data_IF_865871925851
#
_entry.id   IF_865871925851
#
_cell.length_a   1.000
_cell.length_b   1.000
_cell.length_c   1.000
_cell.angle_alpha   90.00
_cell.angle_beta   90.00
_cell.angle_gamma   90.00
#
_symmetry.space_group_name_H-M   'P 1'
#
loop_
_entity.id
_entity.type
_entity.pdbx_description
1 polymer ?
#
# COMPACT_ATOMS: atom_id res chain seq x y z
N UNK A 1 10.25 26.85 14.84
CA UNK A 1 8.87 26.28 14.56
C UNK A 1 9.17 25.10 13.68
N UNK A 2 9.07 24.03 13.47
CA UNK A 2 8.83 22.91 12.67
C UNK A 2 7.26 23.39 11.47
N UNK A 3 7.80 23.87 10.62
CA UNK A 3 6.33 23.93 9.69
C UNK A 3 6.37 22.33 9.45
N UNK A 4 5.52 21.10 10.05
CA UNK A 4 5.07 20.16 9.41
C UNK A 4 4.20 19.93 9.06
N UNK A 5 3.84 20.51 7.27
CA UNK A 5 2.58 20.45 6.70
C UNK A 5 2.50 18.93 5.65
N UNK A 6 2.17 17.97 6.90
CA UNK A 6 2.06 16.63 6.54
C UNK A 6 0.80 16.28 5.36
N UNK A 7 0.70 16.45 3.92
CA UNK A 7 -0.43 17.00 3.65
C UNK A 7 -0.70 15.07 3.56
N UNK A 8 -1.87 14.49 3.93
CA UNK A 8 -2.36 13.03 4.66
C UNK A 8 -3.64 12.99 3.17
N UNK A 9 -2.84 11.46 2.20
CA UNK A 9 -3.78 11.25 0.98
C UNK A 9 -3.38 9.80 0.85
N UNK A 10 -4.18 9.31 0.10
CA UNK A 10 -3.83 8.08 -0.77
C UNK A 10 -4.59 8.05 -2.07
N UNK A 11 -4.07 7.12 -2.83
CA UNK A 11 -4.76 7.24 -4.52
C UNK A 11 -4.96 5.91 -4.25
N UNK A 12 -6.27 5.12 -4.47
CA UNK A 12 -6.48 3.81 -4.97
C UNK A 12 -6.97 3.63 -6.41
N UNK A 13 -6.00 2.53 -7.36
CA UNK A 13 -6.44 2.02 -8.48
C UNK A 13 -6.84 0.78 -8.41
N UNK A 14 -7.99 0.40 -8.93
CA UNK A 14 -8.80 -0.72 -9.48
C UNK A 14 -8.36 -1.09 -10.91
N UNK A 15 -7.72 -2.12 -11.38
CA UNK A 15 -8.27 -2.50 -12.67
C UNK A 15 -8.71 -4.15 -13.15
N UNK A 16 -9.33 -4.12 -13.74
CA UNK A 16 -9.82 -5.48 -14.00
C UNK A 16 -9.19 -6.16 -15.07
N UNK A 17 -8.34 -6.59 -15.63
CA UNK A 17 -7.83 -7.36 -16.78
C UNK A 17 -8.77 -8.08 -17.85
N UNK A 18 -9.53 -7.35 -19.37
CA UNK A 18 -10.06 -8.14 -19.87
C UNK A 18 -9.95 -10.05 -20.32
N UNK A 19 -7.85 -9.96 -20.36
CA UNK A 19 -7.71 -11.17 -20.51
C UNK A 19 -7.81 -12.01 -19.10
N UNK A 20 -8.15 -11.86 -18.21
CA UNK A 20 -8.00 -12.51 -17.02
C UNK A 20 -9.43 -12.53 -16.60
N UNK A 21 -10.74 -13.18 -16.87
CA UNK A 21 -11.95 -12.61 -16.44
C UNK A 21 -11.84 -13.48 -14.78
N UNK A 22 -12.64 -12.43 -14.08
CA UNK A 22 -12.55 -12.77 -12.61
C UNK A 22 -11.54 -12.18 -12.11
N UNK A 23 -10.46 -11.55 -12.38
CA UNK A 23 -9.28 -11.44 -11.65
C UNK A 23 -9.74 -9.83 -11.67
N UNK A 24 -9.38 -9.90 -10.16
CA UNK A 24 -9.37 -7.95 -9.98
C UNK A 24 -7.77 -7.76 -9.21
N UNK A 25 -7.37 -6.66 -9.80
CA UNK A 25 -5.94 -5.98 -9.13
C UNK A 25 -6.13 -4.87 -8.55
N UNK A 26 -5.61 -4.59 -7.09
CA UNK A 26 -5.38 -3.11 -6.63
C UNK A 26 -4.41 -2.52 -6.48
N UNK A 27 -3.72 -1.39 -6.17
CA UNK A 27 -3.01 -0.86 -6.14
C UNK A 27 -2.92 0.52 -5.49
N UNK A 28 -2.89 0.56 -4.13
CA UNK A 28 -2.76 2.02 -3.83
C UNK A 28 -1.55 2.34 -2.89
N UNK A 29 -1.58 3.97 -2.70
CA UNK A 29 -0.47 4.57 -2.46
C UNK A 29 -0.62 5.90 -1.55
N UNK A 30 -0.01 5.66 -0.44
CA UNK A 30 -0.94 6.88 0.39
C UNK A 30 0.42 7.47 1.21
N UNK A 31 0.42 8.21 2.39
CA UNK A 31 0.76 8.82 3.09
C UNK A 31 -0.01 8.73 4.22
N UNK A 32 0.36 8.27 5.34
CA UNK A 32 0.08 7.79 6.82
C UNK A 32 0.14 8.77 7.71
N UNK A 33 -0.36 8.61 8.75
CA UNK A 33 -0.33 9.96 9.90
C UNK A 33 0.72 10.45 10.50
N UNK A 34 1.87 9.15 10.20
CA UNK A 34 3.50 9.12 10.64
C UNK A 34 4.28 9.56 10.23
N UNK A 35 3.67 10.61 8.91
CA UNK A 35 4.53 10.66 7.74
C UNK A 35 4.90 9.89 6.74
N UNK A 36 5.08 8.57 7.20
CA UNK A 36 5.50 7.34 6.27
C UNK A 36 4.54 6.97 4.57
N UNK A 37 5.21 6.95 3.67
CA UNK A 37 4.95 6.86 2.46
C UNK A 37 4.53 5.00 2.67
N UNK A 38 3.17 4.51 1.92
CA UNK A 38 3.45 3.16 1.62
C UNK A 38 2.83 2.80 0.43
N UNK A 39 3.09 1.77 -0.48
CA UNK A 39 2.27 1.64 -1.54
C UNK A 39 1.62 -0.45 -1.27
N UNK A 40 0.00 -0.48 -1.47
CA UNK A 40 -0.57 -1.95 -1.38
C UNK A 40 -0.75 -2.36 -2.29
N UNK A 41 -0.31 -3.31 -2.69
CA UNK A 41 -0.48 -4.26 -3.92
C UNK A 41 -1.24 -5.34 -3.66
N UNK A 42 -2.29 -5.72 -4.19
CA UNK A 42 -3.30 -6.65 -4.26
C UNK A 42 -3.60 -7.41 -5.79
N UNK A 43 -3.90 -8.47 -5.57
CA UNK A 43 -4.39 -9.54 -6.89
C UNK A 43 -5.54 -10.38 -6.19
N UNK A 44 -6.52 -10.69 -6.65
CA UNK A 44 -7.52 -11.94 -6.58
C UNK A 44 -8.34 -12.15 -7.56
N UNK A 45 -8.29 -13.67 -7.45
CA UNK A 45 -9.28 -14.22 -8.49
C UNK A 45 -10.37 -14.98 -7.70
N UNK A 46 -11.56 -14.80 -8.05
CA UNK A 46 -12.71 -15.62 -7.99
C UNK A 46 -13.16 -16.84 -8.88
N UNK A 47 -13.60 -17.82 -8.76
CA UNK A 47 -13.84 -19.13 -9.26
C UNK A 47 -14.74 -19.38 -9.20
N UNK A 48 -15.68 -20.55 -10.50
CA UNK A 48 -17.31 -20.37 -10.24
C UNK A 48 -17.44 -21.50 -9.36
N UNK A 49 -16.76 -22.41 -8.36
CA UNK A 49 -16.71 -23.37 -7.35
C UNK A 49 -16.78 -22.17 -6.31
N UNK A 50 -16.64 -20.82 -5.97
CA UNK A 50 -17.34 -19.77 -4.82
C UNK A 50 -15.52 -19.84 -4.38
N UNK A 51 -14.36 -20.33 -4.63
CA UNK A 51 -13.51 -20.14 -4.01
C UNK A 51 -12.83 -18.87 -4.54
N UNK A 52 -12.32 -18.35 -3.59
CA UNK A 52 -11.25 -16.68 -4.06
C UNK A 52 -9.86 -16.72 -3.29
N UNK A 53 -8.45 -16.92 -4.30
CA UNK A 53 -7.48 -16.65 -4.67
C UNK A 53 -6.77 -15.63 -4.53
N UNK A 54 -6.05 -14.76 -3.86
CA UNK A 54 -4.89 -13.58 -4.01
C UNK A 54 -3.99 -13.83 -3.11
N UNK A 55 -3.23 -12.46 -3.97
CA UNK A 55 -2.25 -12.24 -3.03
C UNK A 55 -2.30 -10.81 -2.62
N UNK A 56 -1.54 -10.64 -1.52
CA UNK A 56 -1.07 -8.97 -1.10
C UNK A 56 0.24 -8.78 -0.61
N UNK A 57 0.76 -7.92 -0.79
CA UNK A 57 1.87 -7.23 -0.94
C UNK A 57 1.97 -6.30 -0.06
N UNK A 58 2.77 -5.57 0.91
CA UNK A 58 2.76 -3.92 1.17
C UNK A 58 4.28 -3.25 1.44
N UNK A 59 4.18 -2.22 0.96
CA UNK A 59 5.69 -1.78 0.91
C UNK A 59 5.34 -0.74 1.90
N UNK A 60 6.34 -0.44 3.05
CA UNK A 60 5.81 1.29 3.29
C UNK A 60 7.65 1.93 3.77
N UNK A 61 7.83 3.21 3.53
CA UNK A 61 9.06 3.30 3.39
C UNK A 61 8.58 4.26 4.79
N UNK A 62 9.03 2.98 6.23
CA UNK A 62 8.94 3.87 7.57
C UNK A 62 10.22 4.73 7.55
N UNK A 63 10.38 5.99 7.82
CA UNK A 63 11.42 7.03 7.84
C UNK A 63 12.92 5.97 9.03
N UNK A 64 13.51 5.30 8.00
CA UNK A 64 14.70 5.47 8.09
C UNK A 64 15.69 6.22 8.95
N UNK A 65 15.15 7.56 8.92
CA UNK A 65 15.83 8.50 9.54
C UNK A 65 15.56 8.36 11.15
N UNK A 66 14.63 7.48 11.45
CA UNK A 66 14.31 7.46 12.78
C UNK A 66 14.94 6.75 13.88
N UNK A 67 15.82 5.30 13.38
CA UNK A 67 16.24 4.06 13.49
C UNK A 67 17.78 4.93 13.99
N UNK A 68 18.05 5.68 13.62
CA UNK A 68 19.86 6.25 13.64
C UNK A 68 19.69 7.62 14.72
N UNK A 69 18.61 7.59 15.63
CA UNK A 69 18.87 8.67 16.97
C UNK A 69 18.90 7.68 17.94
N UNK A 70 18.43 6.47 17.86
CA UNK A 70 18.29 6.03 19.14
C UNK A 70 19.48 5.05 19.34
N UNK A 71 20.76 5.49 18.83
CA UNK A 71 22.06 4.51 18.77
C UNK A 71 23.24 5.63 19.54
N UNK A 72 23.16 6.49 20.09
CA UNK A 72 23.76 7.53 20.64
C UNK A 72 23.59 7.94 22.23
N UNK A 73 23.23 7.19 22.86
CA UNK A 73 23.63 7.22 24.50
C UNK A 73 24.62 6.00 24.89
#
# INVERSE_FOLDING_TARGET
FLDYNTWTGHVSVYWKPEFLPNVEVSVSVGQFLAGDKGVNISFARRFESGIVVGAFAAFTNVSSKEIWFIRKF
#
